data_IF_861721395202
#
_entry.id   IF_861721395202
#
_cell.length_a   1.000
_cell.length_b   1.000
_cell.length_c   1.000
_cell.angle_alpha   90.00
_cell.angle_beta   90.00
_cell.angle_gamma   90.00
#
_symmetry.space_group_name_H-M   'P 1'
#
loop_
_entity.id
_entity.type
_entity.pdbx_description
1 polymer ?
#
# COMPACT_ATOMS: atom_id res chain seq x y z
N UNK A 1 25.85 4.90 -6.61
CA UNK A 1 24.69 5.20 -7.86
C UNK A 1 24.16 6.70 -7.01
N UNK A 2 24.27 7.44 -8.25
CA UNK A 2 23.33 8.70 -8.26
C UNK A 2 22.54 8.77 -10.01
N UNK A 3 21.49 9.45 -9.69
CA UNK A 3 20.64 9.71 -10.51
C UNK A 3 20.29 10.95 -10.39
N UNK A 4 19.55 12.04 -11.34
CA UNK A 4 18.97 12.74 -11.39
C UNK A 4 17.42 12.84 -11.78
N UNK A 5 16.43 12.58 -10.79
CA UNK A 5 14.95 12.93 -11.43
C UNK A 5 13.86 14.57 -11.08
N UNK A 6 13.58 14.68 -11.98
CA UNK A 6 12.76 15.88 -11.81
C UNK A 6 13.72 17.17 -11.37
N UNK A 7 14.75 16.90 -11.87
CA UNK A 7 15.89 18.19 -10.78
C UNK A 7 16.17 17.97 -9.68
N UNK A 8 15.84 16.79 -8.86
CA UNK A 8 16.04 16.32 -7.53
C UNK A 8 16.89 15.26 -8.11
N UNK A 9 18.32 15.50 -6.98
CA UNK A 9 19.89 14.43 -6.82
C UNK A 9 19.21 13.48 -6.23
N UNK A 10 19.36 11.91 -6.91
CA UNK A 10 18.97 10.80 -6.10
C UNK A 10 20.08 9.83 -6.15
N UNK A 11 20.81 9.78 -4.72
CA UNK A 11 22.01 9.19 -4.75
C UNK A 11 22.25 8.33 -3.41
N UNK A 12 23.07 7.23 -3.85
CA UNK A 12 23.54 6.27 -2.83
C UNK A 12 24.54 6.60 -1.65
N UNK A 13 24.58 6.66 -0.70
CA UNK A 13 25.67 6.90 0.28
C UNK A 13 25.41 6.08 1.58
N UNK A 14 26.84 5.10 1.83
CA UNK A 14 26.71 3.94 2.93
C UNK A 14 25.57 3.25 2.82
N UNK A 15 24.92 3.38 3.74
CA UNK A 15 23.85 2.16 3.91
C UNK A 15 22.29 3.11 3.38
N UNK A 16 22.53 3.83 2.82
CA UNK A 16 21.57 5.07 2.51
C UNK A 16 21.01 5.37 1.21
N UNK A 17 19.96 5.64 0.71
CA UNK A 17 19.35 6.51 -0.52
C UNK A 17 19.21 7.75 0.17
N UNK A 18 19.36 9.14 -0.69
CA UNK A 18 19.20 10.41 0.07
C UNK A 18 18.92 11.72 -1.54
N UNK A 19 17.83 12.02 -1.28
CA UNK A 19 17.57 13.65 -2.12
C UNK A 19 18.85 14.68 -1.64
N UNK A 20 18.57 15.29 -2.87
CA UNK A 20 19.59 16.24 -2.44
C UNK A 20 18.81 17.34 -3.62
N UNK A 21 17.81 18.55 -3.15
CA UNK A 21 17.38 19.68 -3.74
C UNK A 21 15.67 19.89 -2.92
N UNK A 22 15.24 19.14 -2.34
CA UNK A 22 14.05 19.13 -1.73
C UNK A 22 14.28 19.99 -0.45
N UNK A 23 15.16 21.29 -0.16
CA UNK A 23 15.00 21.57 0.79
C UNK A 23 14.36 23.16 0.64
N UNK A 24 14.55 23.01 -0.47
CA UNK A 24 13.40 24.71 -0.94
C UNK A 24 11.83 23.95 -0.82
N UNK A 25 11.75 23.49 -1.39
CA UNK A 25 10.05 22.81 -1.41
C UNK A 25 9.32 22.06 0.18
N UNK A 26 10.46 21.48 0.97
CA UNK A 26 9.90 20.87 1.99
C UNK A 26 10.65 21.48 3.35
N UNK A 27 11.45 22.15 3.14
CA UNK A 27 12.51 22.56 4.86
C UNK A 27 13.45 21.43 4.62
N UNK A 28 13.21 20.44 4.19
CA UNK A 28 14.03 19.06 4.31
C UNK A 28 14.18 18.03 3.23
N UNK A 29 15.46 17.18 3.30
CA UNK A 29 15.53 16.39 2.51
C UNK A 29 14.98 14.99 2.39
N UNK A 30 14.64 14.42 1.85
CA UNK A 30 14.62 12.48 1.73
C UNK A 30 15.91 11.64 2.04
N UNK A 31 15.28 10.38 2.79
CA UNK A 31 16.17 9.66 3.45
C UNK A 31 16.05 8.44 3.53
N UNK A 32 16.20 7.12 3.50
CA UNK A 32 15.49 5.85 3.04
C UNK A 32 16.98 4.73 3.54
N UNK A 33 16.91 4.14 4.53
CA UNK A 33 17.47 2.93 4.52
C UNK A 33 17.81 1.90 3.85
N UNK A 34 18.47 1.20 2.87
CA UNK A 34 18.75 -0.10 1.68
C UNK A 34 18.32 -0.82 2.98
N UNK A 35 17.52 -1.61 3.12
CA UNK A 35 17.67 -2.82 3.72
C UNK A 35 17.61 -4.40 2.40
N UNK A 36 16.36 -4.88 2.78
CA UNK A 36 16.38 -6.26 1.95
C UNK A 36 16.36 -6.11 0.52
N UNK A 37 15.65 -5.26 -0.04
CA UNK A 37 14.75 -5.23 -1.23
C UNK A 37 15.90 -4.67 -2.54
N UNK A 38 16.12 -4.91 -3.68
CA UNK A 38 17.03 -4.22 -4.54
C UNK A 38 16.91 -2.29 -4.68
N UNK A 39 18.18 -2.18 -4.68
CA UNK A 39 18.85 -0.64 -4.55
C UNK A 39 17.73 0.52 -5.65
N UNK A 40 17.38 -0.09 -6.76
CA UNK A 40 16.68 0.62 -7.21
C UNK A 40 15.22 0.65 -6.82
N UNK A 41 14.44 -0.24 -6.42
CA UNK A 41 13.29 0.25 -5.97
C UNK A 41 13.25 1.04 -4.52
N UNK A 42 14.12 1.32 -3.93
CA UNK A 42 13.82 2.53 -2.75
C UNK A 42 14.20 3.75 -3.44
N UNK A 43 14.68 3.37 -4.74
CA UNK A 43 14.87 4.84 -5.64
C UNK A 43 13.20 5.27 -5.92
N UNK A 44 12.52 4.07 -7.01
CA UNK A 44 11.26 4.39 -6.87
C UNK A 44 10.73 5.08 -5.65
N UNK A 45 10.53 4.19 -4.75
CA UNK A 45 10.05 5.02 -3.35
C UNK A 45 10.39 6.92 -3.34
N UNK A 46 11.49 6.80 -3.25
CA UNK A 46 11.93 8.10 -3.56
C UNK A 46 11.51 9.43 -4.64
N UNK A 47 11.33 8.19 -6.01
CA UNK A 47 10.74 9.49 -6.67
C UNK A 47 9.01 9.63 -6.63
N UNK A 48 8.44 8.46 -6.03
CA UNK A 48 7.05 8.31 -5.80
C UNK A 48 6.71 9.89 -4.94
N UNK A 49 7.51 9.90 -4.03
CA UNK A 49 7.65 11.07 -2.94
C UNK A 49 7.84 12.19 -3.58
N UNK A 50 8.79 13.02 -4.46
CA UNK A 50 9.39 13.56 -5.24
C UNK A 50 8.44 13.95 -5.74
N UNK A 51 7.57 13.42 -6.81
CA UNK A 51 6.57 13.32 -7.51
C UNK A 51 5.35 14.03 -7.01
N UNK A 52 5.12 13.51 -5.50
CA UNK A 52 3.91 14.10 -4.44
C UNK A 52 4.64 15.22 -4.20
N UNK A 53 5.52 15.77 -3.76
CA UNK A 53 6.21 16.71 -3.16
C UNK A 53 6.07 18.00 -4.09
N UNK A 54 6.85 17.55 -5.27
CA UNK A 54 6.49 18.53 -6.79
C UNK A 54 5.48 18.94 -6.97
N UNK A 55 4.53 17.94 -7.08
CA UNK A 55 2.98 18.43 -7.76
C UNK A 55 2.46 18.97 -6.81
N UNK A 56 2.24 18.29 -5.58
CA UNK A 56 1.06 19.50 -4.66
C UNK A 56 1.56 20.03 -3.71
N UNK A 57 3.05 20.64 -3.54
CA UNK A 57 3.59 21.22 -2.96
C UNK A 57 2.93 20.91 -1.46
N UNK A 58 2.85 20.49 -0.50
CA UNK A 58 2.71 19.76 0.30
C UNK A 58 2.90 21.13 1.69
N UNK A 59 2.38 20.99 2.62
CA UNK A 59 3.17 21.23 3.65
C UNK A 59 3.67 20.11 4.93
N UNK A 60 4.47 19.59 4.95
CA UNK A 60 4.88 18.62 5.51
C UNK A 60 5.20 18.62 7.04
N UNK A 61 4.39 18.20 7.65
CA UNK A 61 4.38 18.16 9.45
C UNK A 61 5.72 17.17 10.01
N UNK A 62 6.38 17.88 10.93
CA UNK A 62 7.15 16.83 11.35
C UNK A 62 6.38 15.34 12.06
N UNK A 63 6.68 13.79 11.72
CA UNK A 63 6.59 12.82 12.05
C UNK A 63 5.06 12.38 10.85
N UNK A 64 4.74 13.57 10.06
CA UNK A 64 3.52 12.83 9.28
C UNK A 64 3.75 11.95 8.46
N UNK A 65 2.70 11.17 8.29
CA UNK A 65 2.00 10.17 7.52
C UNK A 65 1.77 10.00 6.06
N UNK A 66 2.08 9.56 5.30
CA UNK A 66 1.84 9.98 3.70
C UNK A 66 1.49 8.00 3.26
N UNK A 67 0.61 8.32 2.39
CA UNK A 67 0.07 6.96 1.54
C UNK A 67 1.13 6.63 0.27
N UNK A 68 1.73 5.57 0.64
CA UNK A 68 2.23 4.57 -1.12
C UNK A 68 1.85 3.87 -1.37
N UNK A 69 0.81 4.25 -2.00
CA UNK A 69 0.01 3.81 -3.43
C UNK A 69 -1.21 2.98 -1.68
N UNK A 70 -0.84 1.43 -1.51
CA UNK A 70 -1.79 0.88 -0.27
C UNK A 70 -1.20 0.65 0.97
N UNK A 71 0.19 1.03 0.76
CA UNK A 71 1.07 0.93 1.90
C UNK A 71 0.87 2.82 3.07
N UNK A 72 1.32 2.89 3.94
CA UNK A 72 1.64 4.09 4.95
C UNK A 72 3.19 4.29 5.04
N UNK A 73 3.75 5.39 4.77
CA UNK A 73 5.09 5.75 5.13
C UNK A 73 5.14 7.09 6.27
N UNK A 74 5.82 7.24 7.21
CA UNK A 74 6.31 7.88 8.07
C UNK A 74 7.30 8.70 7.67
N UNK A 75 7.09 10.00 7.63
CA UNK A 75 8.66 10.89 8.03
C UNK A 75 8.71 11.10 8.46
N UNK A 76 9.74 10.81 9.53
CA UNK A 76 10.12 10.85 10.60
C UNK A 76 11.38 12.16 10.78
N UNK A 77 11.13 12.80 11.91
CA UNK A 77 11.93 14.42 11.46
C UNK A 77 13.80 14.18 12.02
N UNK A 78 13.96 13.05 13.10
CA UNK A 78 14.54 12.98 14.16
C UNK A 78 16.07 13.35 13.42
N UNK A 79 16.43 13.55 12.19
CA UNK A 79 17.57 13.24 11.29
C UNK A 79 17.86 14.55 11.10
N UNK A 80 17.77 15.98 11.29
CA UNK A 80 18.33 16.74 10.12
C UNK A 80 19.61 16.78 9.39
N UNK A 81 19.40 17.13 8.49
CA UNK A 81 18.29 17.58 7.45
C UNK A 81 17.47 17.34 6.72
N UNK A 82 17.00 15.80 7.16
CA UNK A 82 16.01 15.16 6.77
C UNK A 82 15.58 14.91 7.11
N UNK A 83 14.27 13.81 6.27
CA UNK A 83 13.10 12.96 7.10
C UNK A 83 13.69 11.98 6.84
N UNK A 84 13.47 11.00 7.55
CA UNK A 84 14.19 9.65 7.53
C UNK A 84 12.49 8.89 7.07
N UNK A 85 12.69 8.22 6.43
CA UNK A 85 10.83 6.98 5.87
C UNK A 85 11.82 6.06 6.52
N UNK A 86 10.31 5.62 6.97
CA UNK A 86 9.61 4.55 8.03
C UNK A 86 8.30 4.76 7.66
N UNK A 87 7.88 2.90 7.59
CA UNK A 87 7.06 2.09 6.80
C UNK A 87 6.04 1.70 8.34
N UNK A 88 4.84 1.85 8.15
CA UNK A 88 3.64 1.10 8.92
C UNK A 88 4.06 -0.58 9.57
N UNK A 89 4.70 -1.03 10.47
CA UNK A 89 4.71 -2.30 10.72
C UNK A 89 3.93 -3.13 10.24
N UNK A 90 4.09 -4.52 9.45
CA UNK A 90 2.80 -5.14 9.34
C UNK A 90 2.36 -5.78 10.44
N UNK A 91 2.26 -5.77 11.59
CA UNK A 91 2.00 -6.58 12.42
C UNK A 91 0.91 -5.40 13.15
N UNK A 92 1.24 -4.00 12.63
CA UNK A 92 0.08 -2.89 13.10
C UNK A 92 1.09 -2.20 14.40
N UNK A 93 2.22 -2.65 15.13
CA UNK A 93 2.85 -2.09 16.39
C UNK A 93 3.25 -0.84 15.52
N UNK A 94 2.90 0.26 15.00
CA UNK A 94 3.75 1.36 14.69
C UNK A 94 4.64 1.33 13.50
N UNK A 95 5.26 1.71 13.45
CA UNK A 95 6.25 2.41 12.48
C UNK A 95 7.88 1.77 12.95
N UNK A 96 8.53 1.09 11.59
CA UNK A 96 9.88 1.03 12.05
C UNK A 96 10.27 1.75 10.85
N UNK A 97 11.78 2.04 11.02
CA UNK A 97 12.74 2.53 10.06
C UNK A 97 12.99 1.10 8.37
N UNK A 98 12.99 2.31 7.10
CA UNK A 98 13.04 1.55 5.92
C UNK A 98 11.47 1.58 5.17
N UNK A 99 11.70 0.70 4.34
CA UNK A 99 10.26 0.83 3.61
C UNK A 99 10.09 -0.71 2.54
N UNK A 100 11.06 -1.99 3.35
CA UNK A 100 11.04 -2.76 2.66
C UNK A 100 9.99 -3.97 2.30
N UNK A 101 8.75 -4.02 3.48
CA UNK A 101 7.54 -3.84 3.32
C UNK A 101 6.86 -3.72 2.28
N UNK A 102 6.81 -2.39 2.32
CA UNK A 102 5.86 -1.30 1.14
C UNK A 102 6.41 -1.65 -0.26
N UNK A 103 7.88 -2.09 -0.41
CA UNK A 103 8.22 -2.40 -1.65
C UNK A 103 7.49 -3.74 -1.84
N UNK A 104 7.63 -4.96 -1.10
CA UNK A 104 7.26 -6.18 -1.35
C UNK A 104 5.50 -6.06 -1.56
N UNK A 105 4.92 -5.24 -0.60
CA UNK A 105 3.55 -5.20 -0.81
C UNK A 105 3.19 -4.36 -2.42
N UNK A 106 4.02 -3.82 -2.53
CA UNK A 106 3.56 -2.88 -3.91
C UNK A 106 4.03 -3.51 -4.90
N UNK A 107 5.06 -4.78 -5.10
CA UNK A 107 5.74 -5.55 -5.66
C UNK A 107 4.23 -6.32 -6.17
N UNK A 108 4.26 -7.60 -4.78
CA UNK A 108 2.87 -8.37 -5.25
C UNK A 108 1.70 -8.12 -5.88
N UNK A 109 1.36 -7.32 -5.42
CA UNK A 109 -0.19 -6.33 -5.85
C UNK A 109 0.01 -6.45 -7.10
N UNK A 110 1.18 -5.83 -7.64
CA UNK A 110 1.60 -5.26 -9.23
C UNK A 110 1.73 -6.70 -9.62
N UNK A 111 2.22 -7.53 -9.27
CA UNK A 111 2.45 -8.76 -10.52
C UNK A 111 1.55 -9.52 -10.31
N UNK A 112 0.57 -9.41 -9.13
CA UNK A 112 -1.14 -10.44 -9.34
C UNK A 112 -1.75 -9.56 -10.31
N UNK A 113 -1.72 -8.07 -10.09
CA UNK A 113 -2.50 -7.51 -11.47
C UNK A 113 -1.94 -7.64 -12.72
N UNK A 114 -0.76 -7.82 -12.96
CA UNK A 114 -0.18 -8.11 -14.28
C UNK A 114 -0.32 -9.69 -14.91
N UNK A 115 -0.55 -10.83 -13.72
CA UNK A 115 -0.77 -12.10 -14.16
C UNK A 115 -2.30 -11.62 -15.14
N UNK A 116 -2.99 -11.12 -14.73
CA UNK A 116 -4.34 -10.58 -15.36
C UNK A 116 -4.59 -9.62 -16.40
N UNK A 117 -3.35 -9.15 -16.86
CA UNK A 117 -2.85 -8.07 -18.03
C UNK A 117 -4.21 -6.77 -17.45
N UNK A 118 -3.87 -6.17 -16.29
CA UNK A 118 -4.81 -5.11 -16.09
C UNK A 118 -3.83 -4.29 -15.22
N UNK A 119 -4.27 -2.94 -15.20
CA UNK A 119 -3.46 -1.74 -14.23
C UNK A 119 -3.62 -2.14 -12.67
N UNK A 120 -2.54 -1.91 -11.75
CA UNK A 120 -3.15 -2.28 -10.50
C UNK A 120 -4.25 -0.57 -10.10
N UNK A 121 -5.29 -1.04 -9.09
CA UNK A 121 -6.15 0.38 -8.54
C UNK A 121 -5.70 -0.29 -6.86
N UNK A 122 -4.88 0.56 -6.43
CA UNK A 122 -4.44 0.26 -5.13
C UNK A 122 -5.63 1.21 -4.07
N UNK A 123 -6.15 -0.31 -3.21
CA UNK A 123 -6.53 0.44 -1.88
C UNK A 123 -6.16 1.68 -1.15
N UNK A 124 -6.41 2.54 -0.72
CA UNK A 124 -5.50 3.18 0.18
C UNK A 124 -5.92 3.03 1.68
N UNK A 125 -5.13 3.15 2.97
CA UNK A 125 -5.07 2.80 4.14
C UNK A 125 -6.29 3.36 4.66
N UNK A 126 -6.94 4.13 4.39
CA UNK A 126 -7.91 5.36 4.96
C UNK A 126 -8.90 4.47 4.88
N UNK A 127 -9.17 3.54 3.57
CA UNK A 127 -10.56 3.22 2.99
C UNK A 127 -11.41 2.28 3.65
N UNK A 128 -12.53 2.16 3.43
CA UNK A 128 -13.22 0.61 4.41
C UNK A 128 -13.40 -0.67 3.29
N UNK A 129 -13.33 -1.25 4.24
CA UNK A 129 -13.31 -3.01 3.49
C UNK A 129 -14.68 -3.20 3.65
N UNK A 130 -14.83 -4.05 3.44
CA UNK A 130 -16.71 -5.24 3.70
C UNK A 130 -16.17 -6.41 3.75
N UNK A 131 -16.31 -6.55 5.93
CA UNK A 131 -15.78 -8.51 5.72
C UNK A 131 -17.10 -8.85 6.46
N UNK A 132 -17.39 -10.07 6.35
CA UNK A 132 -18.08 -11.17 7.04
C UNK A 132 -17.43 -11.76 8.40
N UNK A 133 -18.24 -12.05 9.30
CA UNK A 133 -17.37 -13.44 10.20
C UNK A 133 -16.46 -14.23 9.39
N UNK A 134 -15.84 -14.13 10.18
CA UNK A 134 -14.57 -15.92 9.61
C UNK A 134 -13.49 -15.42 8.92
N UNK A 135 -13.57 -14.21 8.11
CA UNK A 135 -12.39 -13.27 7.72
C UNK A 135 -11.09 -13.04 8.33
N UNK A 136 -11.28 -12.63 9.82
CA UNK A 136 -10.09 -12.26 10.58
C UNK A 136 -9.38 -13.52 11.18
N UNK A 137 -10.39 -14.81 11.24
CA UNK A 137 -9.85 -16.14 12.02
C UNK A 137 -9.47 -16.67 10.72
N UNK A 138 -8.99 -16.07 9.45
CA UNK A 138 -8.50 -16.74 8.38
C UNK A 138 -8.85 -18.05 8.20
N UNK A 139 -10.58 -17.68 7.93
CA UNK A 139 -10.86 -18.55 6.98
C UNK A 139 -11.17 -18.34 5.62
N UNK A 140 -11.36 -19.47 4.95
CA UNK A 140 -11.46 -19.13 2.86
C UNK A 140 -12.28 -18.39 3.04
N UNK A 141 -12.00 -17.36 1.74
CA UNK A 141 -12.65 -16.08 1.00
C UNK A 141 -13.51 -16.13 -0.28
N UNK A 142 -14.81 -15.69 -0.28
CA UNK A 142 -14.54 -15.30 -1.53
C UNK A 142 -14.93 -13.95 -1.24
N UNK A 143 -14.11 -13.06 -2.31
CA UNK A 143 -14.13 -11.72 -2.53
C UNK A 143 -14.42 -11.29 -3.95
N UNK A 144 -14.97 -10.40 -3.86
CA UNK A 144 -15.95 -9.76 -5.15
C UNK A 144 -15.02 -7.98 -4.95
N UNK A 145 -14.99 -7.29 -5.88
CA UNK A 145 -14.72 -5.31 -5.45
C UNK A 145 -15.80 -5.09 -6.67
N UNK A 146 -16.70 -4.23 -6.04
CA UNK A 146 -17.42 -3.21 -6.54
C UNK A 146 -17.32 -1.48 -7.12
N UNK A 147 -17.40 -1.42 -7.80
CA UNK A 147 -17.54 0.29 -7.69
C UNK A 147 -18.30 0.93 -7.30
N UNK A 148 -17.47 1.87 -6.23
CA UNK A 148 -17.42 2.36 -4.93
C UNK A 148 -17.18 3.60 -4.42
N UNK A 149 -17.87 4.42 -3.79
CA UNK A 149 -17.53 5.56 -3.13
C UNK A 149 -16.14 5.76 -2.72
N UNK A 150 -15.10 6.97 -3.01
CA UNK A 150 -13.87 7.15 -2.66
C UNK A 150 -13.37 6.96 -1.19
N UNK A 151 -14.13 6.85 -0.47
CA UNK A 151 -14.04 6.44 1.04
C UNK A 151 -14.24 4.70 1.34
N UNK A 152 -14.88 4.29 0.45
CA UNK A 152 -14.89 2.48 0.40
C UNK A 152 -14.28 1.97 -0.84
N UNK A 153 -12.93 0.51 -0.04
CA UNK A 153 -12.03 0.30 -1.59
C UNK A 153 -12.69 -0.12 -2.49
N UNK A 154 -13.80 -1.37 -2.13
CA UNK A 154 -15.03 -1.64 -2.84
C UNK A 154 -15.08 -3.24 -2.95
N UNK A 155 -13.75 -3.61 -1.93
CA UNK A 155 -13.85 -5.09 -1.70
C UNK A 155 -15.09 -5.38 -0.60
N UNK A 156 -15.58 -6.36 -0.92
CA UNK A 156 -16.40 -7.36 -0.03
C UNK A 156 -15.93 -8.82 -0.08
N UNK A 157 -15.60 -9.34 1.44
CA UNK A 157 -14.38 -9.93 1.69
C UNK A 157 -15.50 -11.01 2.54
N UNK A 158 -16.19 -12.05 1.89
CA UNK A 158 -17.15 -13.12 2.90
C UNK A 158 -16.56 -14.50 2.91
N UNK A 159 -16.87 -15.05 4.13
CA UNK A 159 -16.65 -16.80 4.07
C UNK A 159 -17.48 -17.53 4.09
N UNK A 160 -17.54 -18.82 4.26
CA UNK A 160 -18.80 -19.75 4.34
C UNK A 160 -19.63 -19.92 5.23
N UNK A 161 -19.42 -18.91 6.30
CA UNK A 161 -20.13 -18.04 7.83
C UNK A 161 -21.27 -16.85 7.25
N UNK A 162 -21.10 -16.20 6.08
CA UNK A 162 -21.42 -15.31 5.60
C UNK A 162 -23.39 -15.97 5.69
N UNK A 163 -23.95 -15.18 6.03
CA UNK A 163 -25.53 -16.05 6.34
C UNK A 163 -26.75 -15.36 5.36
N UNK A 164 -26.09 -14.53 4.66
CA UNK A 164 -26.88 -13.77 3.22
C UNK A 164 -27.77 -12.34 3.86
N UNK A 165 -27.16 -12.29 5.22
CA UNK A 165 -27.59 -10.88 5.69
C UNK A 165 -26.88 -9.90 5.54
N UNK A 166 -27.07 -8.95 5.25
CA UNK A 166 -26.25 -7.36 4.61
C UNK A 166 -25.58 -6.81 5.91
N UNK A 167 -26.61 -7.06 6.98
CA UNK A 167 -26.53 -6.44 7.66
C UNK A 167 -25.80 -6.76 9.13
N UNK A 168 -25.26 -8.32 8.79
CA UNK A 168 -24.12 -9.10 9.47
C UNK A 168 -22.74 -8.79 8.89
N UNK A 169 -22.70 -7.75 8.16
CA UNK A 169 -21.60 -7.66 7.64
C UNK A 169 -20.76 -6.67 8.24
N UNK A 170 -19.05 -6.38 8.29
CA UNK A 170 -18.64 -4.99 9.12
C UNK A 170 -17.75 -4.85 8.08
N UNK A 171 -17.54 -3.08 8.48
CA UNK A 171 -17.03 -2.22 7.51
C UNK A 171 -15.90 -1.47 8.53
N UNK A 172 -14.88 -2.19 7.92
CA UNK A 172 -13.08 -2.02 8.52
C UNK A 172 -12.52 -1.42 7.75
N UNK A 173 -11.75 -0.86 8.70
CA UNK A 173 -10.32 0.02 7.80
C UNK A 173 -9.91 -1.19 7.03
N UNK A 174 -9.26 -0.50 5.88
CA UNK A 174 -8.40 -1.47 5.04
C UNK A 174 -6.95 -2.14 6.00
N UNK A 175 -6.50 -0.75 6.49
CA UNK A 175 -5.29 -1.45 7.36
C UNK A 175 -5.62 -2.36 8.57
N UNK A 176 -6.87 -2.66 9.27
CA UNK A 176 -7.12 -3.71 10.07
C UNK A 176 -6.87 -5.19 9.04
N UNK A 177 -7.58 -5.22 8.07
CA UNK A 177 -7.44 -6.47 7.19
C UNK A 177 -6.02 -6.76 6.87
N UNK A 178 -5.43 -5.52 6.55
CA UNK A 178 -4.07 -5.62 5.74
C UNK A 178 -3.20 -6.58 7.09
N UNK A 179 -3.20 -6.08 8.16
CA UNK A 179 -2.34 -6.55 9.27
C UNK A 179 -2.84 -8.23 9.74
N UNK A 180 -3.79 -8.30 9.77
CA UNK A 180 -5.05 -9.42 10.20
C UNK A 180 -4.77 -10.51 9.03
N UNK A 181 -4.62 -10.32 7.47
CA UNK A 181 -4.73 -11.27 6.74
C UNK A 181 -3.68 -10.65 5.43
N UNK A 182 -2.54 -10.67 5.61
CA UNK A 182 -1.54 -10.17 5.37
C UNK A 182 -1.92 -11.41 3.71
N UNK A 183 -1.96 -12.42 3.90
CA UNK A 183 -2.09 -13.39 2.60
C UNK A 183 -2.96 -12.66 1.71
N UNK A 184 -4.12 -11.70 1.82
CA UNK A 184 -4.90 -11.24 1.18
C UNK A 184 -3.80 -10.08 0.08
N UNK A 185 -3.22 -9.67 0.67
CA UNK A 185 -2.84 -8.34 0.16
C UNK A 185 -2.54 -8.24 -1.25
N UNK A 186 -2.17 -9.08 -1.43
CA UNK A 186 -1.09 -8.96 -2.96
C UNK A 186 -3.06 -9.06 -4.00
N UNK A 187 -3.58 -9.61 -3.49
CA UNK A 187 -5.22 -9.38 -4.80
C UNK A 187 -6.16 -8.15 -4.40
N UNK A 188 -5.36 -7.37 -3.36
CA UNK A 188 -6.10 -6.11 -3.11
C UNK A 188 -6.16 -4.80 -4.13
N UNK A 189 -4.94 -4.60 -4.71
CA UNK A 189 -4.81 -3.79 -5.75
C UNK A 189 -5.63 -4.15 -7.10
N UNK A 190 -6.14 -5.53 -7.16
CA UNK A 190 -7.22 -5.71 -8.37
C UNK A 190 -8.48 -4.90 -8.83
N UNK A 191 -8.66 -4.22 -10.03
CA UNK A 191 -9.46 -3.23 -10.03
C UNK A 191 -11.42 -3.84 -9.91
N UNK A 192 -12.12 -2.90 -9.84
CA UNK A 192 -13.30 -3.36 -9.98
C UNK A 192 -14.06 -4.72 -10.56
N UNK A 193 -14.58 -5.25 -10.57
CA UNK A 193 -15.29 -6.38 -11.58
C UNK A 193 -14.53 -7.71 -11.07
N UNK A 194 -13.42 -7.55 -10.35
CA UNK A 194 -12.54 -8.95 -10.20
C UNK A 194 -13.14 -9.19 -9.11
N UNK A 195 -13.18 -10.48 -8.81
CA UNK A 195 -13.08 -11.64 -7.72
C UNK A 195 -12.20 -12.46 -7.54
N UNK A 196 -11.92 -13.18 -6.10
CA UNK A 196 -10.85 -14.08 -6.12
C UNK A 196 -11.37 -15.04 -4.49
N UNK A 197 -11.32 -16.10 -4.93
CA UNK A 197 -11.73 -17.25 -3.80
C UNK A 197 -10.53 -17.54 -3.52
N UNK A 198 -10.01 -17.60 -2.69
CA UNK A 198 -8.56 -18.26 -1.51
C UNK A 198 -9.45 -19.06 0.14
N UNK A 199 -8.64 -20.11 -0.42
CA UNK A 199 -8.58 -21.66 0.74
C UNK A 199 -7.64 -22.03 0.84
N UNK A 200 -7.55 -22.89 1.76
CA UNK A 200 -5.74 -24.02 1.96
C UNK A 200 -5.31 -24.34 0.61
N UNK A 201 -6.02 -24.76 0.19
CA UNK A 201 -6.53 -25.54 -0.71
C UNK A 201 -6.40 -25.16 -2.58
N UNK A 202 -7.28 -23.91 -2.79
CA UNK A 202 -7.63 -23.60 -3.65
C UNK A 202 -7.44 -22.02 -3.82
N UNK A 203 -6.50 -21.60 -5.07
CA UNK A 203 -6.36 -19.96 -5.24
C UNK A 203 -7.25 -19.47 -6.90
N UNK A 204 -8.15 -18.95 -6.64
CA UNK A 204 -9.17 -18.55 -8.20
C UNK A 204 -9.25 -17.39 -7.79
N UNK A 205 -8.95 -16.66 -9.29
CA UNK A 205 -9.03 -15.17 -9.39
C UNK A 205 -9.34 -14.76 -10.55
N UNK A 206 -10.52 -13.65 -10.94
CA UNK A 206 -11.55 -13.75 -12.32
C UNK A 206 -11.94 -12.74 -12.44
N UNK A 207 -12.17 -12.41 -13.64
CA UNK A 207 -12.86 -11.06 -13.74
C UNK A 207 -14.57 -11.29 -13.96
N UNK A 208 -15.44 -10.93 -13.88
CA UNK A 208 -16.65 -11.34 -13.61
C UNK A 208 -17.45 -9.41 -13.86
N UNK A 209 -17.80 -9.53 -14.98
CA UNK A 209 -18.27 -8.36 -15.51
C UNK A 209 -19.76 -7.50 -14.91
N UNK A 210 -20.77 -8.79 -14.88
CA UNK A 210 -21.59 -8.89 -13.87
C UNK A 210 -21.29 -7.64 -12.56
N UNK A 211 -20.39 -7.40 -12.04
CA UNK A 211 -20.12 -7.23 -10.79
C UNK A 211 -19.63 -5.29 -10.98
N UNK A 212 -19.98 -5.12 -12.31
CA UNK A 212 -19.58 -3.74 -12.93
C UNK A 212 -21.12 -2.72 -12.90
N UNK A 213 -21.93 -3.74 -13.22
CA UNK A 213 -23.77 -3.39 -13.37
C UNK A 213 -24.21 -2.83 -11.73
#
# INVERSE_FOLDING_TARGET
MRTVYREIDVYFENRYIKTNGLLNCIGRELKVVVGKEEGQDYIEVLKYLVDYILDYNPTIKPDQTIAYYSWILKLNSDDAPFYNLWEADSNGDGYIQGVDYSIQVIREQGEECKKHNVTPSFPTFAQNIVISKGVYEGLAVDAVRYPSPSHMSGWWITTDLYDDNIDSLMNVHYYHLAFKRPDLLKYLALPYGFRFYISEREKDVWFSQDVLE
#
